data_IF_279807542198
#
_entry.id   IF_279807542198
#
_cell.length_a   1.000
_cell.length_b   1.000
_cell.length_c   1.000
_cell.angle_alpha   90.00
_cell.angle_beta   90.00
_cell.angle_gamma   90.00
#
_symmetry.space_group_name_H-M   'P 1'
#
loop_
_entity.id
_entity.type
_entity.pdbx_description
1 polymer ?
#
# COMPACT_ATOMS: atom_id res chain seq x y z
N UNK A 1 -61.66 -3.16 -17.80
CA UNK A 1 -60.58 -2.44 -16.60
C UNK A 1 -59.69 -3.26 -16.21
N UNK A 2 -58.63 -4.25 -17.12
CA UNK A 2 -57.72 -5.12 -16.43
C UNK A 2 -56.18 -4.52 -17.31
N UNK A 3 -55.71 -4.12 -16.67
CA UNK A 3 -55.01 -3.71 -16.80
C UNK A 3 -53.77 -3.91 -16.03
N UNK A 4 -53.15 -4.54 -15.33
CA UNK A 4 -52.89 -5.01 -14.07
C UNK A 4 -52.64 -6.55 -13.74
N UNK A 5 -51.79 -7.42 -14.97
CA UNK A 5 -50.82 -8.35 -14.64
C UNK A 5 -49.78 -8.52 -15.80
N UNK A 6 -48.81 -7.15 -16.09
CA UNK A 6 -47.76 -7.10 -17.14
C UNK A 6 -46.72 -7.29 -15.68
N UNK A 7 -46.71 -8.13 -14.70
CA UNK A 7 -45.11 -8.25 -14.23
C UNK A 7 -45.05 -9.91 -14.91
N UNK A 8 -44.26 -10.34 -15.69
CA UNK A 8 -43.67 -11.10 -16.51
C UNK A 8 -43.87 -12.59 -15.38
N UNK A 9 -45.61 -13.43 -15.69
CA UNK A 9 -45.31 -15.03 -15.69
C UNK A 9 -44.09 -15.87 -15.87
N UNK A 10 -43.73 -15.60 -16.41
CA UNK A 10 -42.71 -16.35 -17.29
C UNK A 10 -40.84 -16.73 -16.22
N UNK A 11 -40.86 -15.29 -16.38
CA UNK A 11 -39.91 -15.30 -15.04
C UNK A 11 -39.49 -15.64 -14.02
N UNK A 12 -40.83 -15.79 -13.16
CA UNK A 12 -41.14 -16.44 -12.12
C UNK A 12 -41.58 -17.81 -11.92
N UNK A 13 -42.05 -18.31 -13.28
CA UNK A 13 -42.53 -19.43 -13.82
C UNK A 13 -40.67 -20.43 -13.57
N UNK A 14 -40.19 -19.66 -14.55
CA UNK A 14 -38.69 -19.67 -14.51
C UNK A 14 -37.87 -20.12 -13.54
N UNK A 15 -37.78 -19.08 -12.88
CA UNK A 15 -36.84 -19.31 -11.45
C UNK A 15 -37.29 -20.35 -10.53
N UNK A 16 -38.62 -20.36 -10.40
CA UNK A 16 -39.49 -21.64 -9.01
C UNK A 16 -38.75 -23.14 -9.98
N UNK A 17 -38.51 -22.98 -11.19
CA UNK A 17 -38.24 -24.41 -11.95
C UNK A 17 -36.69 -24.19 -11.89
N UNK A 18 -35.87 -23.46 -11.99
CA UNK A 18 -34.28 -23.75 -11.95
C UNK A 18 -33.94 -23.86 -10.39
N UNK A 19 -34.70 -23.78 -9.78
CA UNK A 19 -34.58 -23.40 -7.85
C UNK A 19 -34.81 -24.78 -7.56
N UNK A 20 -36.30 -25.57 -7.83
CA UNK A 20 -37.02 -26.66 -7.09
C UNK A 20 -36.20 -27.70 -6.97
N UNK A 21 -35.11 -28.21 -8.10
CA UNK A 21 -33.93 -29.25 -7.50
C UNK A 21 -32.66 -28.90 -7.03
N UNK A 22 -32.41 -27.24 -7.33
CA UNK A 22 -31.03 -26.53 -7.06
C UNK A 22 -30.26 -26.87 -5.93
N UNK A 23 -28.78 -27.52 -5.80
CA UNK A 23 -28.27 -27.60 -4.82
C UNK A 23 -27.20 -26.53 -4.81
N UNK A 24 -27.44 -25.62 -3.75
CA UNK A 24 -26.23 -24.86 -3.23
C UNK A 24 -25.09 -25.06 -2.80
N UNK A 25 -24.98 -26.07 -2.35
CA UNK A 25 -23.29 -26.90 -2.03
C UNK A 25 -23.05 -27.93 -2.66
N UNK A 26 -23.19 -28.57 -3.73
CA UNK A 26 -23.23 -28.90 -5.06
C UNK A 26 -22.05 -28.10 -6.27
N UNK A 27 -21.48 -28.21 -6.40
CA UNK A 27 -20.17 -28.24 -7.47
C UNK A 27 -20.69 -27.64 -8.71
N UNK A 28 -21.29 -26.80 -9.48
CA UNK A 28 -22.15 -27.21 -10.95
C UNK A 28 -21.57 -27.55 -11.96
N UNK A 29 -21.10 -28.64 -11.80
CA UNK A 29 -20.01 -29.39 -13.03
C UNK A 29 -21.32 -30.29 -13.73
N UNK A 30 -20.60 -30.51 -14.64
CA UNK A 30 -21.50 -32.09 -15.63
C UNK A 30 -20.26 -33.20 -15.28
N UNK A 31 -19.27 -33.09 -15.10
CA UNK A 31 -18.53 -34.18 -15.00
C UNK A 31 -17.93 -33.99 -13.15
N UNK A 32 -18.22 -34.57 -12.44
CA UNK A 32 -17.25 -34.28 -10.86
C UNK A 32 -15.82 -34.68 -11.55
N UNK A 33 -15.05 -35.25 -12.10
CA UNK A 33 -13.62 -35.44 -12.51
C UNK A 33 -12.53 -34.05 -12.98
N UNK A 34 -13.81 -33.05 -13.70
CA UNK A 34 -13.21 -32.19 -14.03
C UNK A 34 -13.22 -30.86 -13.34
N UNK A 35 -12.49 -29.92 -13.22
CA UNK A 35 -11.96 -28.43 -12.49
C UNK A 35 -12.98 -27.74 -13.00
N UNK A 36 -13.86 -26.99 -12.02
CA UNK A 36 -14.96 -26.12 -12.58
C UNK A 36 -13.70 -24.94 -12.86
N UNK A 37 -14.16 -24.05 -14.18
CA UNK A 37 -13.26 -23.18 -14.86
C UNK A 37 -14.19 -21.57 -14.27
N UNK A 38 -13.34 -20.78 -13.35
CA UNK A 38 -13.69 -19.64 -13.27
C UNK A 38 -12.93 -18.63 -13.45
N UNK A 39 -13.60 -17.63 -13.86
CA UNK A 39 -12.88 -16.60 -14.59
C UNK A 39 -12.74 -15.17 -13.69
N UNK A 40 -11.70 -14.65 -13.43
CA UNK A 40 -11.50 -14.32 -12.37
C UNK A 40 -10.79 -12.76 -12.80
N UNK A 41 -11.62 -11.46 -12.99
CA UNK A 41 -11.13 -10.24 -13.36
C UNK A 41 -11.02 -9.76 -11.83
N UNK A 42 -10.53 -8.19 -11.90
CA UNK A 42 -10.01 -7.26 -11.07
C UNK A 42 -10.42 -5.96 -11.65
N UNK A 43 -11.56 -5.07 -11.34
CA UNK A 43 -11.56 -3.23 -11.90
C UNK A 43 -11.18 -2.97 -10.39
N UNK A 44 -10.27 -1.77 -10.84
CA UNK A 44 -9.59 -0.47 -9.70
C UNK A 44 -10.28 0.30 -10.12
N UNK A 45 -11.38 0.88 -9.16
CA UNK A 45 -11.69 2.07 -9.03
C UNK A 45 -10.73 3.03 -8.52
N UNK A 46 -10.53 2.63 -7.20
CA UNK A 46 -9.92 3.93 -6.43
C UNK A 46 -8.38 3.34 -5.53
N UNK A 47 -7.51 3.69 -5.34
CA UNK A 47 -6.74 3.84 -4.31
C UNK A 47 -6.84 4.55 -3.15
N UNK A 48 -7.62 4.21 -2.14
CA UNK A 48 -8.40 4.98 -0.64
C UNK A 48 -6.95 5.78 0.02
N UNK A 49 -6.30 4.75 0.22
CA UNK A 49 -4.87 5.02 0.97
C UNK A 49 -4.06 4.19 1.00
N UNK A 50 -2.54 4.98 1.32
CA UNK A 50 -1.72 3.49 1.12
C UNK A 50 -1.01 4.40 2.74
N UNK A 51 -1.06 3.19 3.58
CA UNK A 51 -0.80 3.02 5.26
C UNK A 51 0.25 2.76 4.97
N UNK A 52 1.72 3.36 4.70
CA UNK A 52 2.82 3.13 5.06
C UNK A 52 3.72 2.77 5.86
N UNK A 53 2.89 3.00 7.25
CA UNK A 53 2.96 2.54 8.86
C UNK A 53 2.78 1.36 9.86
N UNK A 54 1.70 1.11 8.93
CA UNK A 54 1.08 0.07 9.24
C UNK A 54 0.98 -1.02 7.89
N UNK A 55 1.94 -0.60 7.06
CA UNK A 55 1.95 -1.81 5.74
C UNK A 55 0.73 -2.16 5.14
N UNK A 56 -0.18 -1.13 4.59
CA UNK A 56 -1.44 -1.55 4.44
C UNK A 56 -1.53 -0.89 2.90
N UNK A 57 -2.50 -1.59 2.00
CA UNK A 57 -3.00 -0.43 0.86
C UNK A 57 -4.54 -0.87 1.52
N UNK A 58 -4.97 0.22 0.82
CA UNK A 58 -6.72 -0.06 0.63
C UNK A 58 -7.27 0.87 -0.53
N UNK A 59 -7.77 0.02 -1.08
CA UNK A 59 -8.52 -0.14 -2.58
C UNK A 59 -10.02 0.13 -2.61
N UNK A 60 -10.80 0.27 -3.54
CA UNK A 60 -11.84 0.17 -3.88
C UNK A 60 -11.83 -0.57 -5.31
N UNK A 61 -12.58 -1.82 -5.51
CA UNK A 61 -12.33 -2.35 -6.52
C UNK A 61 -13.83 -3.29 -6.48
N UNK A 62 -14.19 -3.33 -7.93
CA UNK A 62 -15.13 -4.90 -7.90
C UNK A 62 -14.30 -6.05 -8.58
N UNK A 63 -14.06 -6.83 -7.98
CA UNK A 63 -14.37 -8.30 -8.66
C UNK A 63 -15.36 -8.68 -9.72
N UNK A 64 -15.04 -9.98 -10.24
CA UNK A 64 -15.44 -10.13 -11.84
C UNK A 64 -15.61 -11.73 -11.36
N UNK A 65 -16.12 -12.15 -11.15
CA UNK A 65 -16.19 -13.81 -11.22
C UNK A 65 -16.98 -14.05 -12.29
N UNK A 66 -16.72 -15.06 -13.06
CA UNK A 66 -17.70 -15.80 -14.57
C UNK A 66 -17.50 -17.02 -14.78
N UNK A 67 -18.47 -17.80 -14.31
CA UNK A 67 -18.57 -19.28 -14.89
C UNK A 67 -19.39 -19.68 -15.02
N UNK A 68 -20.11 -21.34 -15.29
CA UNK A 68 -20.51 -21.81 -16.16
C UNK A 68 -21.44 -22.67 -15.19
N UNK A 69 -22.59 -22.65 -14.88
CA UNK A 69 -23.47 -23.73 -14.33
C UNK A 69 -24.30 -24.54 -14.85
N UNK A 70 -24.02 -25.66 -14.81
CA UNK A 70 -24.97 -26.83 -15.91
C UNK A 70 -26.05 -26.99 -16.01
N UNK A 71 -26.61 -26.33 -13.98
CA UNK A 71 -27.92 -26.70 -14.08
C UNK A 71 -28.95 -25.64 -13.92
N UNK A 72 -28.30 -24.50 -14.55
CA UNK A 72 -28.91 -22.89 -14.41
C UNK A 72 -29.11 -22.88 -16.05
N UNK A 73 -29.50 -23.96 -16.98
CA UNK A 73 -29.52 -23.90 -18.04
C UNK A 73 -30.84 -23.89 -18.73
N UNK A 74 -31.75 -22.77 -19.66
CA UNK A 74 -33.25 -23.05 -19.49
C UNK A 74 -33.31 -23.02 -21.51
N UNK A 75 -34.24 -23.11 -22.14
CA UNK A 75 -34.61 -22.81 -23.52
C UNK A 75 -35.52 -21.23 -23.71
N UNK A 76 -35.36 -20.32 -23.83
CA UNK A 76 -35.64 -18.67 -23.96
C UNK A 76 -37.24 -19.15 -24.46
N UNK A 77 -37.16 -19.85 -25.62
CA UNK A 77 -38.55 -19.85 -25.90
C UNK A 77 -39.51 -20.34 -25.49
N UNK A 78 -39.25 -20.68 -24.43
CA UNK A 78 -40.29 -21.70 -23.15
C UNK A 78 -41.11 -21.10 -22.11
N UNK A 79 -40.12 -19.75 -22.01
CA UNK A 79 -39.99 -18.66 -20.98
C UNK A 79 -40.17 -16.89 -21.56
N UNK A 80 -40.77 -17.23 -22.57
CA UNK A 80 -41.81 -16.19 -23.03
C UNK A 80 -40.24 -14.86 -23.68
N UNK A 81 -39.04 -15.82 -24.14
CA UNK A 81 -37.48 -14.86 -24.81
C UNK A 81 -37.28 -14.27 -23.48
N UNK A 82 -37.37 -15.10 -22.15
CA UNK A 82 -36.36 -14.38 -20.64
C UNK A 82 -34.84 -15.13 -21.47
N UNK A 83 -33.90 -14.25 -21.55
CA UNK A 83 -32.45 -14.40 -21.77
C UNK A 83 -31.43 -14.59 -20.68
N UNK A 84 -31.67 -13.23 -19.34
CA UNK A 84 -31.05 -13.51 -17.95
C UNK A 84 -31.64 -13.75 -16.69
N UNK A 85 -31.45 -13.51 -16.01
CA UNK A 85 -31.97 -13.75 -14.54
C UNK A 85 -31.06 -13.00 -13.32
N UNK A 86 -32.05 -11.99 -12.56
CA UNK A 86 -31.03 -12.12 -11.33
C UNK A 86 -31.04 -12.61 -10.36
N UNK A 87 -29.94 -13.31 -9.59
CA UNK A 87 -30.57 -14.24 -8.45
C UNK A 87 -29.61 -13.91 -7.59
N UNK A 88 -30.15 -13.78 -5.98
CA UNK A 88 -29.14 -13.88 -4.80
C UNK A 88 -28.36 -14.79 -4.34
N UNK A 89 -27.60 -14.35 -4.64
CA UNK A 89 -25.69 -15.27 -4.44
C UNK A 89 -26.02 -16.73 -3.48
N UNK A 90 -27.14 -16.45 -1.92
CA UNK A 90 -27.26 -16.84 -1.19
C UNK A 90 -28.05 -18.16 -1.65
N UNK A 91 -28.74 -18.18 -2.91
CA UNK A 91 -29.64 -18.95 -3.75
C UNK A 91 -29.20 -19.82 -4.34
N UNK A 92 -27.60 -19.34 -5.10
CA UNK A 92 -27.00 -20.33 -5.55
C UNK A 92 -25.83 -20.71 -5.37
N UNK A 93 -24.92 -21.34 -5.89
CA UNK A 93 -23.31 -21.73 -5.69
C UNK A 93 -22.16 -20.66 -6.07
N UNK A 94 -21.84 -20.27 -5.20
CA UNK A 94 -20.62 -19.01 -5.62
C UNK A 94 -19.38 -19.95 -5.59
N UNK A 95 -18.12 -19.24 -6.09
CA UNK A 95 -16.76 -19.80 -5.97
C UNK A 95 -16.59 -19.27 -4.06
N UNK A 96 -15.55 -20.06 -3.43
CA UNK A 96 -15.15 -19.29 -2.36
C UNK A 96 -13.78 -18.43 -2.76
N UNK A 97 -14.15 -17.74 -3.59
CA UNK A 97 -12.66 -16.99 -3.44
C UNK A 97 -12.04 -15.91 -2.85
N UNK A 98 -11.47 -15.80 -1.95
CA UNK A 98 -11.08 -14.40 -1.20
C UNK A 98 -9.64 -13.74 -1.13
N UNK A 99 -9.15 -12.92 -0.65
CA UNK A 99 -8.11 -12.45 -1.07
C UNK A 99 -6.83 -13.10 0.32
N UNK A 100 -5.69 -13.84 -0.07
CA UNK A 100 -4.92 -14.38 1.13
C UNK A 100 -4.12 -13.53 2.01
N UNK A 101 -4.06 -12.60 1.60
CA UNK A 101 -3.15 -11.23 2.35
C UNK A 101 -4.32 -10.17 2.43
N UNK A 102 -5.70 -10.18 3.21
CA UNK A 102 -6.41 -9.50 3.49
C UNK A 102 -6.35 -9.15 4.93
N UNK A 103 -5.98 -7.99 5.28
CA UNK A 103 -5.64 -7.48 6.58
C UNK A 103 -6.86 -6.60 7.48
N UNK A 104 -8.06 -7.01 6.58
CA UNK A 104 -9.54 -6.52 7.01
C UNK A 104 -10.23 -7.52 8.25
N UNK A 105 -10.41 -7.18 9.13
CA UNK A 105 -11.30 -8.00 10.46
C UNK A 105 -12.47 -8.79 9.90
N UNK A 106 -13.11 -8.69 8.86
CA UNK A 106 -14.22 -9.25 8.27
C UNK A 106 -13.63 -10.38 7.14
N UNK A 107 -12.34 -10.28 6.55
CA UNK A 107 -11.91 -10.97 5.81
C UNK A 107 -12.46 -10.46 4.11
N UNK A 108 -13.80 -10.62 4.11
CA UNK A 108 -14.49 -10.30 2.97
C UNK A 108 -14.94 -8.92 3.09
N UNK A 109 -14.57 -7.87 2.22
CA UNK A 109 -14.65 -6.48 2.18
C UNK A 109 -16.09 -6.15 0.76
N UNK A 110 -16.41 -7.64 0.87
CA UNK A 110 -17.32 -7.50 -0.80
C UNK A 110 -18.80 -6.92 -0.09
N UNK A 111 -19.68 -6.28 -1.24
CA UNK A 111 -20.98 -5.65 -0.83
C UNK A 111 -21.69 -6.96 -1.77
N UNK A 112 -22.39 -7.68 -0.93
CA UNK A 112 -22.91 -8.68 -2.21
C UNK A 112 -24.00 -8.19 -2.92
N UNK A 113 -23.90 -8.37 -4.19
CA UNK A 113 -24.96 -8.13 -5.45
C UNK A 113 -25.89 -9.16 -6.07
N UNK A 114 -26.45 -9.55 -6.68
CA UNK A 114 -26.77 -10.49 -7.37
C UNK A 114 -25.92 -10.93 -8.69
N UNK A 115 -26.69 -12.46 -8.94
CA UNK A 115 -25.27 -13.43 -9.97
C UNK A 115 -26.49 -12.63 -10.57
N UNK A 116 -26.27 -12.23 -12.24
CA UNK A 116 -26.41 -12.77 -13.38
C UNK A 116 -26.22 -14.13 -14.42
N UNK A 117 -27.55 -14.42 -14.20
CA UNK A 117 -27.50 -15.94 -14.99
C UNK A 117 -27.98 -16.04 -16.29
N UNK A 118 -27.15 -16.55 -17.27
CA UNK A 118 -27.40 -15.94 -18.85
C UNK A 118 -28.78 -17.63 -19.06
N UNK A 119 -28.90 -17.90 -20.03
CA UNK A 119 -29.87 -18.79 -20.57
C UNK A 119 -28.42 -19.97 -20.60
N UNK A 120 -27.43 -19.92 -21.43
CA UNK A 120 -26.56 -20.92 -21.57
C UNK A 120 -25.98 -21.14 -20.28
N UNK A 121 -26.07 -20.92 -19.39
CA UNK A 121 -25.70 -20.99 -17.92
C UNK A 121 -24.40 -20.62 -17.70
N UNK A 122 -24.16 -19.26 -18.21
CA UNK A 122 -23.37 -18.24 -17.76
C UNK A 122 -23.66 -17.86 -16.87
N UNK A 123 -22.91 -18.16 -15.58
CA UNK A 123 -23.02 -16.65 -14.09
C UNK A 123 -22.13 -15.69 -13.96
N UNK A 124 -22.73 -14.46 -14.11
CA UNK A 124 -21.74 -13.22 -13.88
C UNK A 124 -21.82 -12.72 -12.30
N UNK A 125 -20.98 -12.69 -11.38
CA UNK A 125 -20.54 -11.77 -10.23
C UNK A 125 -19.86 -11.00 -9.89
N UNK A 126 -20.75 -10.15 -9.96
CA UNK A 126 -19.55 -8.88 -9.66
C UNK A 126 -19.62 -7.79 -8.29
N UNK A 127 -19.05 -8.39 -7.44
CA UNK A 127 -18.86 -7.81 -5.83
C UNK A 127 -17.99 -6.76 -6.13
N UNK A 128 -18.88 -5.32 -5.27
CA UNK A 128 -17.75 -4.16 -5.17
C UNK A 128 -17.12 -4.75 -3.76
N UNK A 129 -16.26 -3.88 -3.44
CA UNK A 129 -15.74 -3.94 -2.17
C UNK A 129 -14.46 -3.10 -1.84
N UNK A 130 -14.63 -2.49 -0.56
CA UNK A 130 -13.11 -2.01 -0.17
C UNK A 130 -11.77 -3.07 0.38
N UNK A 131 -11.19 -3.42 -0.08
CA UNK A 131 -9.88 -4.64 0.73
C UNK A 131 -8.64 -3.49 0.79
N UNK A 132 -8.21 -4.15 2.01
CA UNK A 132 -7.24 -3.73 3.12
C UNK A 132 -6.32 -4.76 2.99
N UNK A 133 -5.19 -4.90 1.89
CA UNK A 133 -3.98 -5.84 1.80
C UNK A 133 -2.98 -5.68 2.23
N UNK A 134 -2.22 -6.32 2.65
CA UNK A 134 -0.75 -6.36 3.58
C UNK A 134 -0.13 -6.15 2.13
N UNK A 135 1.01 -5.17 2.27
CA UNK A 135 1.91 -4.53 1.13
C UNK A 135 3.50 -3.95 1.68
N UNK A 136 4.31 -4.92 1.54
CA UNK A 136 5.88 -4.61 1.71
C UNK A 136 5.87 -3.23 1.24
N UNK A 137 6.16 -2.09 2.07
CA UNK A 137 6.29 -0.75 1.49
C UNK A 137 8.21 -0.68 1.46
N UNK A 138 8.67 -0.27 0.23
CA UNK A 138 9.87 -0.03 0.36
C UNK A 138 10.03 1.99 0.52
N UNK A 139 10.70 2.26 1.37
CA UNK A 139 11.42 3.57 1.58
C UNK A 139 12.36 3.67 1.27
N UNK A 140 13.35 3.14 0.74
CA UNK A 140 14.86 3.79 0.75
C UNK A 140 14.79 4.55 -0.11
N UNK A 141 13.94 4.87 -1.04
CA UNK A 141 13.73 5.76 -2.09
C UNK A 141 13.24 7.08 -1.58
N UNK A 142 12.37 7.22 -0.67
CA UNK A 142 11.96 8.04 -0.35
C UNK A 142 12.38 9.25 -0.53
N UNK A 143 11.77 10.59 -1.14
CA UNK A 143 10.20 10.02 -1.69
C UNK A 143 10.37 9.83 -2.92
N UNK A 144 11.31 9.45 -4.17
CA UNK A 144 10.93 9.38 -5.24
C UNK A 144 11.26 7.26 -5.15
N UNK A 145 10.18 7.38 -4.07
CA UNK A 145 9.73 5.94 -4.44
C UNK A 145 8.70 5.09 -5.13
N UNK A 146 9.09 3.94 -5.68
CA UNK A 146 7.70 3.28 -6.57
C UNK A 146 7.36 1.80 -5.52
N UNK A 147 6.33 1.84 -5.46
CA UNK A 147 5.76 0.93 -4.53
C UNK A 147 4.66 -0.38 -5.56
N UNK A 148 5.45 -1.60 -5.69
CA UNK A 148 4.68 -2.77 -5.85
C UNK A 148 3.89 -3.66 -4.20
N UNK A 149 2.69 -3.61 -4.56
CA UNK A 149 1.55 -3.96 -3.68
C UNK A 149 0.72 -5.21 -4.27
N UNK A 150 1.43 -6.22 -3.58
CA UNK A 150 0.35 -7.65 -4.16
C UNK A 150 -1.15 -7.67 -3.48
N UNK A 151 -1.68 -8.12 -4.17
CA UNK A 151 -3.54 -8.51 -3.94
C UNK A 151 -3.51 -10.16 -4.93
N UNK A 152 -2.94 -11.01 -3.72
CA UNK A 152 -3.67 -12.58 -4.01
C UNK A 152 -4.74 -12.89 -3.78
N UNK A 153 -5.51 -13.81 -4.72
CA UNK A 153 -6.85 -14.25 -4.80
C UNK A 153 -6.82 -15.94 -4.68
N UNK A 154 -7.84 -16.40 -4.53
CA UNK A 154 -7.47 -17.54 -4.95
C UNK A 154 -9.10 -18.24 -3.75
N UNK A 155 -9.07 -19.76 -4.54
CA UNK A 155 -10.18 -20.50 -3.45
C UNK A 155 -9.82 -21.10 -2.12
N UNK A 156 -10.51 -21.12 -1.24
CA UNK A 156 -10.01 -21.11 0.20
C UNK A 156 -9.85 -22.80 0.40
N UNK A 157 -11.31 -23.40 -0.25
CA UNK A 157 -11.84 -24.47 -0.16
C UNK A 157 -11.68 -25.68 -1.29
N UNK A 158 -11.37 -25.22 -2.13
CA UNK A 158 -11.30 -25.63 -3.54
C UNK A 158 -9.77 -25.88 -4.05
N UNK A 159 -9.19 -26.84 -3.79
CA UNK A 159 -7.69 -26.99 -5.11
C UNK A 159 -8.02 -27.25 -6.30
N UNK A 160 -6.82 -27.00 -6.98
CA UNK A 160 -7.26 -26.70 -8.88
C UNK A 160 -7.22 -28.12 -9.44
N UNK A 161 -7.50 -28.60 -9.17
CA UNK A 161 -8.29 -30.23 -9.55
C UNK A 161 -9.70 -29.87 -9.75
N UNK A 162 -10.13 -29.14 -8.26
CA UNK A 162 -11.81 -29.13 -8.34
C UNK A 162 -11.97 -27.67 -8.83
N UNK A 163 -11.05 -26.50 -8.76
CA UNK A 163 -11.75 -25.46 -9.40
C UNK A 163 -10.45 -24.95 -10.02
N UNK A 164 -10.12 -24.26 -10.89
CA UNK A 164 -9.44 -23.70 -12.06
C UNK A 164 -9.61 -22.08 -12.08
N UNK A 165 -8.94 -21.15 -11.28
CA UNK A 165 -8.78 -20.00 -11.31
C UNK A 165 -8.36 -19.64 -12.72
N UNK A 166 -9.24 -18.32 -13.33
CA UNK A 166 -8.31 -18.37 -14.91
C UNK A 166 -8.22 -16.90 -15.06
N UNK A 167 -7.44 -16.14 -14.96
CA UNK A 167 -7.69 -14.64 -15.95
C UNK A 167 -8.32 -14.39 -16.68
N UNK A 168 -9.03 -13.33 -16.54
CA UNK A 168 -10.38 -13.02 -17.31
C UNK A 168 -9.46 -12.01 -18.51
N UNK A 169 -8.89 -11.45 -18.31
CA UNK A 169 -8.10 -10.60 -19.08
C UNK A 169 -6.50 -11.14 -18.68
N UNK A 170 -5.31 -11.18 -19.68
CA UNK A 170 -4.18 -11.80 -19.26
C UNK A 170 -3.05 -10.26 -19.71
N UNK A 171 -3.66 -9.11 -19.43
CA UNK A 171 -3.03 -7.77 -19.14
C UNK A 171 -3.21 -7.41 -17.80
N UNK A 172 -4.34 -7.83 -17.47
CA UNK A 172 -3.92 -7.96 -16.13
C UNK A 172 -5.93 -7.23 -15.46
N UNK A 173 -5.38 -6.58 -14.19
CA UNK A 173 -6.79 -5.35 -13.96
C UNK A 173 -7.27 -4.47 -14.82
N UNK A 174 -7.93 -3.85 -15.11
CA UNK A 174 -9.54 -3.25 -15.84
C UNK A 174 -8.95 -1.86 -15.01
N UNK A 175 -8.76 -0.69 -15.11
CA UNK A 175 -8.20 0.27 -15.14
C UNK A 175 -9.05 1.60 -15.58
N UNK A 176 -9.85 1.05 -16.87
CA UNK A 176 -10.61 2.05 -17.71
C UNK A 176 -11.34 3.08 -16.81
N UNK A 177 -12.10 3.10 -15.53
CA UNK A 177 -12.97 3.61 -14.45
C UNK A 177 -11.62 3.98 -13.47
N UNK A 178 -10.52 4.17 -13.19
CA UNK A 178 -9.69 4.67 -12.20
C UNK A 178 -9.86 6.22 -11.93
N UNK A 179 -10.40 6.15 -10.91
CA UNK A 179 -10.09 7.63 -10.43
C UNK A 179 -8.65 8.07 -9.82
N UNK A 180 -8.35 8.88 -10.08
CA UNK A 180 -6.57 9.47 -10.52
C UNK A 180 -6.41 9.84 -8.17
N UNK A 181 -5.29 9.48 -8.02
CA UNK A 181 -5.11 9.60 -6.35
C UNK A 181 -4.40 10.91 -6.28
N UNK A 182 -4.35 11.18 -5.52
CA UNK A 182 -3.70 13.09 -5.49
C UNK A 182 -2.22 12.73 -5.13
N UNK A 183 -1.48 11.58 -4.21
CA UNK A 183 -0.47 11.35 -3.99
C UNK A 183 0.40 10.24 -4.48
N UNK A 184 -0.65 9.24 -5.15
CA UNK A 184 0.17 8.40 -5.84
C UNK A 184 -0.30 8.29 -7.94
N UNK A 185 0.59 7.86 -8.40
CA UNK A 185 0.20 7.57 -9.62
C UNK A 185 0.44 6.34 -9.77
N UNK A 186 -0.81 5.64 -10.48
CA UNK A 186 -0.91 4.22 -11.09
C UNK A 186 0.02 4.47 -12.09
N UNK A 187 1.15 3.26 -12.24
CA UNK A 187 1.86 2.68 -13.12
C UNK A 187 0.98 1.56 -13.91
N UNK A 188 0.50 0.55 -12.95
CA UNK A 188 -0.32 -0.36 -13.75
C UNK A 188 -0.64 -1.69 -12.66
N UNK A 189 -1.38 -2.39 -13.22
CA UNK A 189 -2.27 -3.29 -12.47
C UNK A 189 -1.61 -4.94 -12.84
N UNK A 190 -0.47 -5.69 -13.36
CA UNK A 190 -0.38 -6.59 -14.02
C UNK A 190 -1.00 -7.88 -13.56
N UNK A 191 -1.69 -9.27 -13.87
CA UNK A 191 -2.38 -9.48 -13.01
C UNK A 191 -1.21 -11.28 -13.57
N UNK A 192 -1.04 -12.25 -12.78
CA UNK A 192 -0.69 -13.22 -12.92
C UNK A 192 -1.43 -14.77 -12.12
N UNK A 193 -1.51 -15.82 -12.79
CA UNK A 193 -1.92 -16.90 -12.65
C UNK A 193 -0.64 -17.96 -12.19
N UNK A 194 -1.25 -18.24 -10.64
CA UNK A 194 0.19 -18.93 -9.94
C UNK A 194 -0.14 -20.54 -9.98
N UNK A 195 0.70 -21.39 -9.60
CA UNK A 195 0.03 -22.36 -9.29
C UNK A 195 1.33 -23.28 -8.32
N UNK A 196 0.83 -23.79 -6.98
CA UNK A 196 1.38 -23.72 -5.86
C UNK A 196 1.42 -25.31 -4.99
N UNK A 197 2.44 -25.84 -5.26
CA UNK A 197 2.20 -27.43 -4.32
C UNK A 197 2.38 -26.82 -2.74
N UNK A 198 2.01 -27.14 -2.03
CA UNK A 198 2.19 -26.99 -0.48
C UNK A 198 2.53 -28.50 -0.13
N UNK A 199 3.90 -28.24 0.79
CA UNK A 199 4.86 -29.33 1.46
C UNK A 199 3.51 -30.21 2.15
N UNK A 200 2.34 -29.57 2.96
CA UNK A 200 0.99 -30.41 3.10
C UNK A 200 0.08 -31.36 2.67
N UNK A 201 0.20 -30.79 1.06
CA UNK A 201 -0.72 -31.82 0.02
C UNK A 201 -0.29 -31.85 -1.17
N UNK A 202 -0.56 -32.98 -1.19
CA UNK A 202 0.07 -33.64 -2.89
C UNK A 202 -0.67 -32.67 -4.38
N UNK A 203 -1.71 -32.42 -3.89
CA UNK A 203 -2.51 -31.15 -5.34
C UNK A 203 -2.10 -29.59 -5.31
N UNK A 204 -2.41 -29.09 -6.69
CA UNK A 204 -2.12 -27.88 -6.92
C UNK A 204 -3.23 -27.03 -6.50
N UNK A 205 -2.67 -26.13 -6.26
CA UNK A 205 -3.63 -25.02 -5.43
C UNK A 205 -3.19 -23.57 -6.26
N UNK A 206 -4.11 -22.88 -6.74
CA UNK A 206 -4.50 -22.19 -7.76
C UNK A 206 -4.96 -20.75 -7.64
N UNK A 207 -3.85 -19.46 -7.20
CA UNK A 207 -4.10 -18.45 -7.03
C UNK A 207 -3.89 -17.58 -8.27
N UNK A 208 -4.88 -16.36 -8.57
CA UNK A 208 -4.37 -15.35 -9.08
C UNK A 208 -3.88 -14.26 -8.54
N UNK A 209 -2.52 -13.50 -8.66
CA UNK A 209 -1.91 -12.31 -7.71
C UNK A 209 -2.24 -11.53 -8.74
N UNK A 210 -2.50 -10.26 -8.06
CA UNK A 210 -2.43 -8.84 -9.18
C UNK A 210 -1.21 -7.92 -8.57
N UNK A 211 -0.65 -7.30 -9.25
CA UNK A 211 0.44 -6.50 -8.79
C UNK A 211 -0.02 -4.88 -8.68
N UNK A 212 -0.18 -4.18 -7.85
CA UNK A 212 -0.95 -2.65 -8.19
C UNK A 212 0.62 -2.28 -7.94
N UNK A 213 0.88 -1.41 -8.78
CA UNK A 213 2.07 -0.44 -9.17
C UNK A 213 1.68 0.82 -9.29
N UNK A 214 2.52 1.63 -7.97
CA UNK A 214 2.33 2.69 -7.71
C UNK A 214 3.19 3.88 -7.73
N UNK A 215 4.01 4.92 -7.97
CA UNK A 215 5.02 5.87 -7.67
C UNK A 215 4.20 6.88 -7.07
N UNK A 216 4.82 7.66 -6.06
CA UNK A 216 4.56 8.44 -5.55
C UNK A 216 5.01 9.92 -6.01
N UNK A 217 4.15 10.89 -6.02
CA UNK A 217 4.03 12.21 -6.31
C UNK A 217 4.43 13.21 -5.49
N UNK A 218 6.29 13.64 -6.02
CA UNK A 218 7.30 14.02 -5.30
C UNK A 218 6.49 15.52 -4.83
N UNK A 219 6.27 16.16 -5.75
CA UNK A 219 6.15 17.82 -5.43
C UNK A 219 5.81 17.98 -4.09
N UNK A 220 4.91 17.88 -3.32
CA UNK A 220 4.30 18.47 -2.07
C UNK A 220 5.70 17.87 -1.46
N UNK A 221 6.56 16.90 -1.39
CA UNK A 221 7.59 16.55 -1.00
C UNK A 221 8.39 17.64 -1.18
N UNK A 222 8.89 18.08 -2.02
CA UNK A 222 9.88 18.77 -3.02
C UNK A 222 9.93 20.05 -2.04
N UNK A 223 8.76 21.03 -1.84
CA UNK A 223 8.54 21.45 -1.26
C UNK A 223 8.71 22.47 -0.33
N UNK A 224 7.90 21.32 0.76
CA UNK A 224 7.85 21.23 1.84
C UNK A 224 8.98 20.26 2.93
N UNK A 225 9.72 20.04 1.81
CA UNK A 225 11.12 18.60 2.68
C UNK A 225 12.16 19.16 2.31
N UNK A 226 12.05 18.95 0.78
CA UNK A 226 13.86 19.03 0.19
C UNK A 226 14.32 20.96 0.26
N UNK A 227 12.87 22.00 -0.32
CA UNK A 227 13.61 22.95 -0.53
C UNK A 227 14.15 23.59 1.42
N UNK A 228 13.37 23.29 2.28
CA UNK A 228 13.92 23.92 3.42
C UNK A 228 15.06 23.42 4.31
N UNK A 229 15.22 21.99 3.80
CA UNK A 229 16.54 21.38 4.22
C UNK A 229 17.74 21.49 3.45
N UNK A 230 17.95 22.24 2.03
CA UNK A 230 18.92 22.89 1.77
C UNK A 230 18.80 24.28 1.90
N UNK A 231 17.87 24.83 2.06
CA UNK A 231 18.04 26.27 2.82
C UNK A 231 18.63 26.05 4.18
N UNK A 232 18.04 25.51 5.02
CA UNK A 232 19.23 25.01 6.48
C UNK A 232 20.37 25.06 6.46
N UNK A 233 20.74 24.40 5.56
CA UNK A 233 22.32 23.60 4.67
C UNK A 233 22.83 24.67 4.51
N UNK A 234 21.94 25.45 3.63
CA UNK A 234 23.16 26.43 3.22
C UNK A 234 23.04 27.93 4.49
N UNK A 235 22.85 27.87 4.90
CA UNK A 235 22.40 29.42 5.68
C UNK A 235 23.95 28.71 7.12
N UNK A 236 23.85 27.09 7.00
CA UNK A 236 25.24 26.68 7.97
C UNK A 236 26.62 26.77 6.96
N UNK A 237 26.36 26.55 5.74
CA UNK A 237 28.09 27.10 5.20
C UNK A 237 28.10 28.47 5.16
N UNK A 238 26.97 29.37 5.02
CA UNK A 238 27.41 31.20 5.40
C UNK A 238 27.67 31.28 6.87
N UNK A 239 27.43 30.66 7.93
CA UNK A 239 27.90 30.77 9.10
C UNK A 239 29.41 30.91 9.17
N UNK A 240 29.56 30.52 7.97
CA UNK A 240 31.28 29.95 8.49
C UNK A 240 32.19 31.54 7.79
N UNK A 241 31.65 31.91 7.30
CA UNK A 241 31.71 33.34 6.51
C UNK A 241 32.33 34.61 7.29
N UNK A 242 30.96 34.46 8.20
CA UNK A 242 30.73 35.26 9.47
C UNK A 242 32.39 35.76 10.44
N UNK A 243 33.09 37.17 10.68
CA UNK A 243 33.97 37.33 11.47
C UNK A 243 33.52 37.10 12.64
N UNK A 244 34.71 36.31 13.47
CA UNK A 244 34.21 36.13 14.71
C UNK A 244 34.21 37.39 15.66
N UNK A 245 34.48 38.56 15.28
CA UNK A 245 34.19 39.85 16.15
C UNK A 245 32.72 40.39 16.22
N UNK A 246 32.11 40.26 15.34
CA UNK A 246 30.43 40.35 15.02
C UNK A 246 29.98 39.72 16.03
N UNK A 247 29.94 38.79 17.31
CA UNK A 247 29.37 38.54 18.62
C UNK A 247 28.09 37.90 18.12
N UNK A 248 27.67 37.68 17.34
CA UNK A 248 26.47 36.98 16.79
C UNK A 248 26.64 35.83 16.20
N UNK A 249 27.79 35.55 16.27
CA UNK A 249 28.26 33.89 14.99
C UNK A 249 27.92 32.40 15.84
N UNK A 250 27.60 32.84 16.99
CA UNK A 250 27.44 31.93 18.30
C UNK A 250 25.93 31.59 18.19
N UNK A 251 25.26 32.77 18.18
CA UNK A 251 23.96 32.81 18.46
C UNK A 251 22.90 32.29 17.09
N UNK A 252 23.87 32.98 16.01
CA UNK A 252 23.50 32.14 14.42
C UNK A 252 23.58 30.85 14.31
N UNK A 253 24.90 30.08 14.82
CA UNK A 253 25.03 28.46 14.75
C UNK A 253 24.05 28.06 15.41
N UNK A 254 23.63 28.44 17.05
CA UNK A 254 22.61 27.61 17.75
C UNK A 254 20.99 28.41 17.15
N UNK A 255 20.72 28.93 16.73
CA UNK A 255 19.59 29.38 15.92
C UNK A 255 19.28 28.34 14.59
N UNK A 256 20.46 27.92 13.94
CA UNK A 256 20.32 26.91 12.89
C UNK A 256 19.69 25.79 12.90
N UNK A 257 20.28 25.09 14.32
CA UNK A 257 20.66 24.06 15.08
C UNK A 257 19.00 23.97 15.56
N UNK A 258 18.64 25.02 16.45
CA UNK A 258 17.41 24.91 16.43
C UNK A 258 16.31 24.63 15.59
N UNK A 259 16.19 25.33 15.01
CA UNK A 259 15.54 25.18 13.46
C UNK A 259 15.76 23.67 12.88
N UNK A 260 16.71 23.39 12.88
CA UNK A 260 17.04 22.24 12.19
C UNK A 260 16.96 20.98 13.01
N UNK A 261 16.40 21.06 14.19
CA UNK A 261 15.72 20.22 15.14
C UNK A 261 14.38 20.24 14.98
N UNK A 262 13.99 20.89 15.29
CA UNK A 262 12.14 21.55 14.88
C UNK A 262 12.23 20.82 13.47
N UNK A 263 13.00 21.16 12.18
CA UNK A 263 12.54 20.43 11.26
C UNK A 263 12.24 19.18 11.14
N UNK A 264 13.54 18.45 11.40
CA UNK A 264 13.72 17.33 11.94
C UNK A 264 12.49 16.41 12.77
N UNK A 265 12.43 17.21 14.01
CA UNK A 265 10.76 16.35 14.16
C UNK A 265 9.61 16.22 13.19
N UNK A 266 9.34 17.91 12.39
CA UNK A 266 8.25 17.72 11.54
C UNK A 266 8.30 16.51 10.20
N UNK A 267 9.41 15.96 9.97
CA UNK A 267 9.95 15.30 9.19
C UNK A 267 9.40 13.64 9.82
N UNK A 268 10.09 13.60 10.78
CA UNK A 268 9.64 12.44 11.57
C UNK A 268 8.33 12.43 11.43
N UNK A 269 7.42 13.23 11.78
CA UNK A 269 6.00 13.07 11.53
C UNK A 269 5.59 12.39 10.62
N UNK A 270 6.20 13.02 9.24
CA UNK A 270 5.41 12.89 8.42
C UNK A 270 5.89 11.74 7.71
N UNK A 271 7.59 10.70 8.32
CA UNK A 271 8.06 9.66 7.34
C UNK A 271 7.13 8.15 7.69
N UNK A 272 7.22 7.64 6.67
CA UNK A 272 6.85 6.46 7.52
C UNK A 272 7.65 5.50 8.40
N UNK A 273 7.22 5.03 9.42
CA UNK A 273 8.24 4.75 10.66
C UNK A 273 8.54 3.34 10.36
N UNK A 274 9.00 3.19 9.24
CA UNK A 274 9.61 1.80 8.91
C UNK A 274 10.73 1.58 9.22
N UNK A 275 11.50 1.11 10.00
CA UNK A 275 12.50 0.75 10.07
C UNK A 275 12.96 -0.94 10.17
N UNK A 276 13.94 -1.00 8.71
CA UNK A 276 14.60 -2.26 8.50
C UNK A 276 16.09 -2.15 8.79
N UNK A 277 16.74 -1.27 9.27
CA UNK A 277 17.65 -1.22 9.68
C UNK A 277 18.00 -0.08 10.89
N UNK A 278 18.79 -0.22 12.10
CA UNK A 278 19.64 0.81 12.79
C UNK A 278 20.57 0.99 12.77
N UNK A 279 21.14 2.12 12.44
CA UNK A 279 22.73 3.20 12.79
C UNK A 279 23.18 2.78 14.37
N UNK A 280 23.52 1.45 14.57
CA UNK A 280 24.01 1.60 16.32
C UNK A 280 25.20 2.95 16.47
N UNK A 281 25.36 3.69 15.03
CA UNK A 281 26.55 4.29 15.87
C UNK A 281 25.85 5.92 16.03
N UNK A 282 24.95 6.56 15.71
CA UNK A 282 24.11 7.34 16.25
C UNK A 282 23.83 7.83 17.94
N UNK A 283 23.68 6.79 18.60
CA UNK A 283 23.58 6.84 19.58
C UNK A 283 24.08 7.70 20.82
N UNK A 284 25.65 7.35 20.35
CA UNK A 284 26.53 8.01 21.43
C UNK A 284 26.75 9.49 21.12
N UNK A 285 26.54 10.42 20.29
CA UNK A 285 26.42 11.37 19.82
C UNK A 285 25.09 12.05 20.42
N UNK A 286 23.94 11.38 20.56
CA UNK A 286 22.49 11.95 21.02
C UNK A 286 22.42 12.09 22.55
N UNK A 287 23.87 11.86 23.52
CA UNK A 287 23.77 11.98 24.93
C UNK A 287 23.49 12.92 25.55
N UNK A 288 24.33 14.40 24.44
CA UNK A 288 23.79 15.37 24.95
C UNK A 288 22.56 16.36 24.92
N UNK A 289 21.68 15.63 23.67
CA UNK A 289 20.55 15.49 23.22
C UNK A 289 19.71 14.79 24.07
N UNK A 290 19.53 15.14 25.54
CA UNK A 290 18.88 13.71 25.73
C UNK A 290 17.40 13.91 26.06
N UNK A 291 16.44 15.53 25.76
CA UNK A 291 15.59 15.75 26.07
C UNK A 291 14.89 15.65 24.28
N UNK A 292 16.08 15.10 23.09
CA UNK A 292 15.76 14.87 22.15
C UNK A 292 15.35 13.62 21.63
N UNK A 293 16.13 12.80 22.43
CA UNK A 293 16.32 10.76 22.42
C UNK A 293 14.92 10.51 23.31
N UNK A 294 14.47 11.14 23.97
CA UNK A 294 13.17 11.18 24.83
C UNK A 294 11.81 11.21 23.58
N UNK A 295 11.84 12.00 22.50
CA UNK A 295 10.50 12.66 21.68
C UNK A 295 10.94 11.17 20.78
N UNK A 296 12.26 11.41 20.24
CA UNK A 296 12.84 10.53 19.39
C UNK A 296 12.65 8.91 19.50
N UNK A 297 12.64 8.46 20.98
CA UNK A 297 12.31 6.86 21.65
C UNK A 297 11.14 7.10 21.43
N UNK A 298 10.06 7.71 21.07
CA UNK A 298 8.31 7.54 21.38
C UNK A 298 8.32 7.36 19.51
N UNK A 299 8.91 7.69 18.48
CA UNK A 299 8.81 7.94 17.41
C UNK A 299 9.71 6.28 16.52
N UNK A 300 10.66 6.38 17.22
CA UNK A 300 11.45 4.91 16.33
C UNK A 300 10.85 3.36 16.75
N UNK A 301 10.03 2.85 16.48
CA UNK A 301 9.39 1.83 17.06
C UNK A 301 9.01 1.01 15.76
N UNK A 302 9.51 0.11 15.43
CA UNK A 302 9.25 -1.26 14.91
C UNK A 302 9.60 -1.51 13.39
N UNK A 303 10.57 -1.55 12.64
CA UNK A 303 10.86 -2.48 11.77
C UNK A 303 12.36 -1.52 10.89
N UNK A 304 13.33 -2.65 11.11
CA UNK A 304 14.58 -2.21 10.80
C UNK A 304 15.40 -3.08 9.86
N UNK A 305 14.57 -3.06 8.53
CA UNK A 305 15.29 -3.28 7.24
C UNK A 305 16.54 -2.42 5.90
N UNK A 306 16.15 -1.16 5.99
CA UNK A 306 16.11 0.18 5.32
C UNK A 306 16.11 1.42 5.65
N UNK A 307 17.53 1.94 5.63
CA UNK A 307 17.41 3.72 6.15
C UNK A 307 17.09 4.44 4.91
N UNK A 308 16.03 5.28 5.06
CA UNK A 308 15.99 6.20 3.90
C UNK A 308 17.24 6.98 3.26
N UNK A 309 17.27 7.06 2.14
CA UNK A 309 18.24 7.93 1.80
C UNK A 309 18.38 9.66 2.78
N UNK A 310 17.19 10.03 2.49
CA UNK A 310 16.79 11.48 3.33
C UNK A 310 16.99 11.14 4.74
N UNK A 311 16.90 10.08 5.44
CA UNK A 311 17.09 10.35 7.06
C UNK A 311 18.61 10.36 6.99
N UNK A 312 19.87 9.62 6.38
CA UNK A 312 21.26 9.45 6.09
C UNK A 312 21.44 11.24 5.89
N UNK A 313 21.05 11.79 4.80
CA UNK A 313 21.40 13.32 4.24
C UNK A 313 21.22 14.04 5.46
N UNK A 314 19.71 13.55 6.53
CA UNK A 314 19.54 14.78 7.83
C UNK A 314 20.50 14.26 8.44
N UNK A 315 20.88 13.27 8.72
CA UNK A 315 21.83 13.14 10.02
C UNK A 315 23.52 13.71 9.78
N UNK A 316 23.34 13.65 8.35
CA UNK A 316 24.94 14.09 7.97
C UNK A 316 24.76 15.69 8.16
N UNK A 317 23.75 16.73 7.66
CA UNK A 317 23.62 18.12 7.87
C UNK A 317 23.62 17.89 9.31
N UNK A 318 22.93 17.57 10.78
CA UNK A 318 22.78 17.44 12.12
C UNK A 318 24.53 17.17 12.25
N UNK A 319 24.97 16.33 12.10
CA UNK A 319 26.49 16.41 12.59
C UNK A 319 27.47 17.17 12.06
N UNK A 320 27.46 18.03 10.61
CA UNK A 320 27.94 19.23 10.09
C UNK A 320 27.43 20.63 10.34
N UNK A 321 26.25 20.68 10.81
CA UNK A 321 25.73 22.06 11.71
C UNK A 321 26.65 21.88 13.48
N UNK A 322 26.19 20.40 13.94
CA UNK A 322 26.40 20.56 15.18
C UNK A 322 28.33 21.17 15.72
N UNK A 323 29.43 19.87 14.72
CA UNK A 323 30.74 20.13 14.59
C UNK A 323 30.92 21.49 14.51
N UNK A 324 30.13 22.52 13.54
CA UNK A 324 30.04 23.60 12.93
C UNK A 324 30.23 24.65 13.97
N UNK A 325 29.02 24.11 15.20
CA UNK A 325 29.07 25.08 16.63
C UNK A 325 30.02 24.63 17.21
N UNK A 326 30.29 24.12 17.15
CA UNK A 326 31.88 23.65 18.29
C UNK A 326 32.88 24.50 17.52
N UNK A 327 33.35 24.19 16.72
CA UNK A 327 34.11 25.00 15.94
C UNK A 327 34.38 26.33 16.22
N UNK A 328 32.73 27.25 16.11
CA UNK A 328 32.91 28.15 16.45
C UNK A 328 33.20 28.34 17.94
N UNK A 329 32.67 27.95 18.97
CA UNK A 329 33.07 27.84 20.05
C UNK A 329 34.55 28.05 20.42
N UNK A 330 35.54 27.12 19.87
CA UNK A 330 36.76 26.31 19.68
C UNK A 330 37.50 28.15 19.31
N UNK A 331 37.15 28.90 18.01
CA UNK A 331 37.75 29.67 17.23
C UNK A 331 37.50 30.96 18.19
N UNK A 332 36.25 31.37 18.43
CA UNK A 332 36.09 32.49 19.74
C UNK A 332 36.85 32.02 21.23
N UNK A 333 37.29 30.83 21.47
CA UNK A 333 38.12 30.97 23.00
C UNK A 333 39.53 31.19 22.43
N UNK A 334 39.91 30.96 21.29
CA UNK A 334 41.30 30.80 20.79
C UNK A 334 41.06 32.86 20.34
N UNK A 335 40.45 33.23 19.95
CA UNK A 335 40.63 34.62 19.54
C UNK A 335 40.09 35.57 21.06
N UNK A 336 39.41 35.38 21.58
CA UNK A 336 39.50 36.09 22.30
C UNK A 336 40.90 35.79 24.00
N UNK A 337 41.45 34.89 23.75
CA UNK A 337 42.80 34.45 24.86
C UNK A 337 43.82 35.91 24.14
N UNK A 338 44.15 36.74 25.09
CA UNK A 338 45.08 37.84 25.26
C UNK A 338 46.47 37.18 25.85
N UNK A 339 47.97 37.36 24.79
CA UNK A 339 49.22 37.03 25.36
C UNK A 339 49.40 36.85 26.78
N UNK A 340 48.79 38.13 27.15
CA UNK A 340 49.28 39.02 28.31
C UNK A 340 48.64 37.51 29.97
N UNK A 341 47.89 37.09 29.25
CA UNK A 341 47.07 36.07 30.29
C UNK A 341 46.74 34.31 30.15
N UNK A 342 47.78 33.92 28.69
CA UNK A 342 47.37 32.59 28.55
C UNK A 342 48.56 32.16 27.79
N UNK A 343 49.58 31.73 28.57
CA UNK A 343 50.34 31.11 27.37
C UNK A 343 50.31 29.99 26.75
N UNK A 344 50.55 29.81 25.58
CA UNK A 344 50.23 28.71 23.86
C UNK A 344 50.53 27.88 24.58
N UNK A 345 49.87 26.68 24.05
CA UNK A 345 50.08 25.36 24.19
C UNK A 345 51.44 25.11 23.55
N UNK A 346 52.69 23.94 23.40
CA UNK A 346 53.63 23.92 22.99
C UNK A 346 53.14 23.62 21.30
N UNK A 347 52.22 23.08 21.47
CA UNK A 347 51.61 21.94 19.86
C UNK A 347 51.23 23.14 19.04
N UNK A 348 50.61 24.50 19.25
CA UNK A 348 50.09 25.91 19.03
C UNK A 348 51.46 26.49 18.11
N UNK A 349 52.65 26.19 18.17
CA UNK A 349 53.23 27.42 18.65
C UNK A 349 54.61 26.60 17.65
N UNK A 350 54.34 26.63 16.20
CA UNK A 350 55.48 26.12 15.54
C UNK A 350 55.33 27.00 14.45
#
# INVERSE_FOLDING_TARGET
>A
CNMLLAQGPHEKRLLNALLANYNTLERPVANESEPLEVRFGLTLQQIIDVDEKNQLLITNIWLSLEWNDYNLRWNDSEYGGVKDLRITPNKLWKPDVLMYNSADEGFDGTYQTNVVVRNNGSCLYVPPGIFKSTCKIDITWFPFDDQHCDMKFGSWTYDGNQLDLVLKDEAGGDLSDFITNGEWYLIGMPGKKNTITYACCPEPYVDVTFTIMIRRRTLYYFFNLIVPCVLISSMALLGFTLPPDSGEKLTLGVTILLSLTVFLNLVAETLPQVSDAIPLLGVTILLSQTVFSLLVGHVITKTSEAIPLIGTYFNCIMFMVASSVVLTVVVLNYHHRTADIHEMPQWVSI
#
